data_IF_841993682000
#
_entry.id   IF_841993682000
#
_cell.length_a   1.000
_cell.length_b   1.000
_cell.length_c   1.000
_cell.angle_alpha   90.00
_cell.angle_beta   90.00
_cell.angle_gamma   90.00
#
_symmetry.space_group_name_H-M   'P 1'
#
loop_
_entity.id
_entity.type
_entity.pdbx_description
1 polymer ?
#
# COMPACT_ATOMS: atom_id res chain seq x y z
N UNK A 1 -8.60 18.04 -3.93
CA UNK A 1 -8.03 17.29 -5.13
C UNK A 1 -9.17 16.12 -5.42
N UNK A 2 -9.88 15.91 -6.63
CA UNK A 2 -10.89 14.79 -6.86
C UNK A 2 -10.21 13.66 -7.48
N UNK A 3 -10.54 12.75 -7.21
CA UNK A 3 -10.02 11.23 -7.85
C UNK A 3 -9.42 11.53 -9.27
N UNK A 4 -7.85 10.83 -9.55
CA UNK A 4 -7.28 10.53 -10.82
C UNK A 4 -7.52 9.36 -11.02
N UNK A 5 -8.01 9.08 -12.15
CA UNK A 5 -7.73 7.69 -12.79
C UNK A 5 -6.67 7.19 -12.97
N UNK A 6 -6.78 5.63 -13.36
CA UNK A 6 -5.16 4.82 -13.87
C UNK A 6 -4.81 5.23 -15.00
N UNK A 7 -3.38 5.67 -15.53
CA UNK A 7 -3.04 5.59 -16.62
C UNK A 7 -2.46 4.31 -17.57
N UNK A 8 -3.24 3.65 -17.67
CA UNK A 8 -2.88 2.04 -18.29
C UNK A 8 -1.81 1.76 -19.00
N UNK A 9 -0.84 0.71 -18.90
CA UNK A 9 -0.28 -0.04 -20.13
C UNK A 9 -0.40 -1.29 -19.59
N UNK A 10 -0.16 -1.93 -20.99
CA UNK A 10 -0.40 -3.14 -21.27
C UNK A 10 1.28 -3.80 -21.31
N UNK A 11 1.52 -4.79 -20.70
CA UNK A 11 2.98 -5.63 -20.67
C UNK A 11 2.17 -7.07 -21.09
N UNK A 12 2.24 -7.46 -22.71
CA UNK A 12 2.00 -8.30 -23.01
C UNK A 12 0.10 -8.49 -22.92
N UNK A 13 -0.64 -9.75 -22.74
CA UNK A 13 -1.80 -9.62 -22.77
C UNK A 13 -2.46 -9.24 -21.53
N UNK A 14 -2.31 -9.60 -20.36
CA UNK A 14 -2.61 -10.11 -18.71
C UNK A 14 -1.96 -9.63 -17.89
N UNK A 15 -1.14 -8.66 -18.01
CA UNK A 15 -0.65 -7.46 -17.41
C UNK A 15 -1.03 -6.01 -17.69
N UNK A 16 -1.64 -5.64 -16.58
CA UNK A 16 -1.81 -3.88 -16.94
C UNK A 16 -1.22 -3.45 -15.37
N UNK A 17 -0.57 -2.18 -15.91
CA UNK A 17 -0.38 -1.27 -14.74
C UNK A 17 -0.58 0.02 -14.92
N UNK A 18 -0.92 0.61 -13.78
CA UNK A 18 -0.99 2.09 -13.37
C UNK A 18 0.42 3.05 -13.21
N UNK A 19 0.07 3.69 -14.81
CA UNK A 19 1.64 4.92 -14.96
C UNK A 19 1.50 5.68 -14.17
N UNK A 20 2.11 5.73 -13.46
CA UNK A 20 3.03 6.96 -12.42
C UNK A 20 4.38 7.68 -12.95
N UNK A 21 4.32 9.15 -13.07
CA UNK A 21 5.12 10.06 -13.34
C UNK A 21 5.34 11.06 -12.42
N UNK A 22 6.50 12.27 -12.26
CA UNK A 22 6.66 13.24 -11.80
C UNK A 22 5.61 14.17 -11.27
N UNK A 23 4.66 13.99 -12.73
CA UNK A 23 3.40 14.74 -12.82
C UNK A 23 2.46 14.59 -12.84
N UNK A 24 2.13 12.79 -12.61
CA UNK A 24 0.75 12.37 -12.82
C UNK A 24 1.13 11.03 -12.00
N UNK A 25 0.07 10.56 -11.06
CA UNK A 25 -0.34 9.64 -10.91
C UNK A 25 -1.95 9.16 -10.14
N UNK A 26 -2.13 8.04 -10.37
CA UNK A 26 -3.86 8.33 -10.02
C UNK A 26 -4.17 8.26 -8.42
N UNK A 27 -5.27 8.78 -7.93
CA UNK A 27 -5.91 8.73 -7.15
C UNK A 27 -7.28 8.74 -6.11
N UNK A 28 -7.36 8.38 -5.12
CA UNK A 28 -8.74 7.87 -4.52
C UNK A 28 -9.33 9.03 -3.79
N UNK A 29 -10.63 9.19 -3.93
CA UNK A 29 -11.41 9.88 -3.40
C UNK A 29 -11.01 9.69 -1.68
N UNK A 30 -11.55 9.75 -0.82
CA UNK A 30 -11.39 9.59 0.78
C UNK A 30 -13.10 9.03 0.68
N UNK A 31 -12.92 7.86 1.38
CA UNK A 31 -13.86 7.18 1.71
C UNK A 31 -14.99 8.08 2.66
N UNK A 32 -16.03 8.10 1.97
CA UNK A 32 -17.19 8.68 2.66
C UNK A 32 -18.56 7.75 3.04
N UNK A 33 -19.24 7.29 4.44
CA UNK A 33 -20.54 6.77 4.55
C UNK A 33 -20.86 7.22 3.36
N UNK A 34 -22.15 6.23 2.92
CA UNK A 34 -22.78 6.63 2.26
C UNK A 34 -24.75 6.70 2.85
N UNK A 35 -25.20 7.08 2.19
CA UNK A 35 -27.15 7.64 3.44
C UNK A 35 -27.03 6.34 3.31
N UNK A 36 -28.06 6.49 5.00
CA UNK A 36 -28.62 4.68 5.50
C UNK A 36 -30.02 4.18 4.01
N UNK A 37 -29.51 3.00 4.22
CA UNK A 37 -29.68 2.15 3.23
C UNK A 37 -29.03 1.96 1.69
N UNK A 38 -28.21 2.65 1.34
CA UNK A 38 -27.08 2.52 0.32
C UNK A 38 -25.70 1.89 0.57
N UNK A 39 -25.30 1.44 -0.39
CA UNK A 39 -23.22 0.46 -0.25
C UNK A 39 -22.37 1.57 -1.51
N UNK A 40 -21.15 1.51 -0.89
CA UNK A 40 -20.35 1.77 -2.00
C UNK A 40 -19.91 0.73 -2.90
N UNK A 41 -19.40 0.53 -3.71
CA UNK A 41 -19.01 -0.86 -4.44
C UNK A 41 -17.48 0.00 -5.16
N UNK A 42 -16.25 -0.81 -4.55
CA UNK A 42 -15.25 -0.59 -5.27
C UNK A 42 -15.29 -2.45 -5.94
N UNK A 43 -14.51 -1.60 -7.70
CA UNK A 43 -14.06 -3.12 -8.66
C UNK A 43 -12.65 -2.84 -9.30
N UNK A 44 -11.94 -3.90 -9.24
CA UNK A 44 -10.79 -3.82 -9.36
C UNK A 44 -10.92 -5.12 -11.15
N UNK A 45 -10.65 -5.09 -12.15
CA UNK A 45 -10.71 -6.05 -12.66
C UNK A 45 -9.59 -6.35 -13.56
N UNK A 46 -9.36 -7.61 -14.12
CA UNK A 46 -8.33 -7.98 -15.60
C UNK A 46 -8.74 -6.70 -16.76
N UNK A 47 -9.57 -6.82 -16.98
CA UNK A 47 -10.43 -5.83 -18.11
C UNK A 47 -9.92 -4.38 -17.72
N UNK A 48 -9.44 -3.74 -16.64
CA UNK A 48 -8.79 -2.54 -16.59
C UNK A 48 -9.24 -1.72 -15.48
N UNK A 49 -10.28 -2.28 -14.45
CA UNK A 49 -11.12 -1.71 -13.53
C UNK A 49 -9.66 -1.09 -12.47
N UNK A 50 -9.60 -0.31 -11.84
CA UNK A 50 -8.77 0.07 -10.80
C UNK A 50 -9.61 0.83 -9.62
N UNK A 51 -10.10 -0.07 -8.87
CA UNK A 51 -10.80 0.55 -7.30
C UNK A 51 -12.37 1.64 -8.19
N UNK A 52 -12.83 1.00 -9.06
CA UNK A 52 -13.70 2.03 -9.48
C UNK A 52 -14.77 2.00 -8.83
N UNK A 53 -15.07 3.07 -8.30
CA UNK A 53 -16.39 3.62 -7.29
C UNK A 53 -17.62 3.72 -7.84
N UNK A 54 -18.29 2.84 -7.11
CA UNK A 54 -20.21 3.23 -7.83
C UNK A 54 -20.83 2.38 -6.55
N UNK A 55 -21.90 3.02 -6.81
CA UNK A 55 -23.12 3.17 -5.36
C UNK A 55 -24.49 2.55 -5.80
N UNK A 56 -24.81 1.42 -4.47
CA UNK A 56 -26.38 0.86 -4.68
C UNK A 56 -26.97 1.12 -3.61
N UNK A 57 -28.87 0.44 -3.74
CA UNK A 57 -29.26 0.34 -2.89
C UNK A 57 -29.60 -1.20 -2.24
N UNK A 58 -30.26 -1.13 -0.57
CA UNK A 58 -30.64 -2.34 -0.22
C UNK A 58 -31.57 -2.61 -0.88
N UNK A 59 -32.40 -3.80 -0.77
CA UNK A 59 -33.45 -3.90 -1.17
C UNK A 59 -34.11 -4.55 -0.36
N UNK A 60 -35.44 -4.76 0.56
CA UNK A 60 -36.36 -5.01 1.38
C UNK A 60 -36.65 -6.29 1.52
N UNK A 61 -36.95 -6.99 0.47
CA UNK A 61 -36.93 -8.01 0.30
C UNK A 61 -35.93 -8.93 -0.66
N UNK A 62 -35.79 -9.95 -0.27
CA UNK A 62 -34.86 -11.00 -1.03
C UNK A 62 -35.84 -11.93 -1.84
N UNK A 63 -35.55 -11.43 -3.19
CA UNK A 63 -36.08 -11.83 -4.22
C UNK A 63 -35.67 -12.67 -5.31
N UNK A 64 -34.57 -13.39 -4.83
CA UNK A 64 -33.76 -13.46 -6.01
C UNK A 64 -32.89 -15.22 -5.53
N UNK A 65 -33.27 -16.06 -6.72
CA UNK A 65 -32.83 -17.13 -7.15
C UNK A 65 -31.22 -17.03 -6.73
N UNK A 66 -30.15 -17.94 -6.05
CA UNK A 66 -29.19 -17.38 -6.21
C UNK A 66 -27.91 -18.02 -5.20
N UNK A 67 -26.64 -17.45 -4.99
CA UNK A 67 -26.01 -17.51 -4.17
C UNK A 67 -26.27 -16.53 -3.03
N UNK A 68 -26.71 -16.55 -1.60
CA UNK A 68 -26.54 -15.74 -0.68
C UNK A 68 -25.39 -15.39 0.15
N UNK A 69 -25.09 -14.66 0.80
CA UNK A 69 -24.00 -14.46 1.56
C UNK A 69 -24.66 -13.82 3.29
N UNK A 70 -24.78 -14.21 4.03
CA UNK A 70 -25.82 -13.63 5.47
C UNK A 70 -24.55 -13.47 6.46
N UNK A 71 -24.46 -12.01 6.76
CA UNK A 71 -23.48 -11.66 7.49
C UNK A 71 -24.31 -11.72 9.37
N UNK A 72 -23.30 -12.24 10.22
CA UNK A 72 -24.22 -12.77 11.25
C UNK A 72 -22.76 -11.62 12.42
N UNK A 73 -23.93 -10.47 12.87
CA UNK A 73 -23.07 -9.24 13.79
C UNK A 73 -22.96 -9.83 15.10
N UNK A 74 -23.46 -10.86 15.34
CA UNK A 74 -23.49 -11.10 16.67
C UNK A 74 -22.01 -12.12 17.09
N UNK A 75 -21.64 -12.09 15.62
CA UNK A 75 -20.07 -13.10 15.88
C UNK A 75 -18.66 -12.76 15.81
N UNK A 76 -18.31 -12.26 16.84
CA UNK A 76 -17.14 -11.33 16.78
C UNK A 76 -16.02 -12.19 16.81
N UNK A 77 -14.46 -11.79 15.96
CA UNK A 77 -13.53 -12.56 15.71
C UNK A 77 -12.22 -11.35 16.13
N UNK A 78 -11.14 -11.78 15.43
CA UNK A 78 -10.26 -10.63 15.92
C UNK A 78 -10.40 -9.53 15.61
N UNK A 79 -9.47 -8.54 16.19
CA UNK A 79 -9.92 -7.40 15.93
C UNK A 79 -8.31 -6.83 14.93
N UNK A 80 -8.91 -6.34 13.82
CA UNK A 80 -7.53 -5.59 13.08
C UNK A 80 -6.39 -4.59 12.97
N UNK A 81 -5.39 -4.81 13.46
CA UNK A 81 -4.32 -3.79 13.56
C UNK A 81 -3.97 -2.82 12.59
N UNK A 82 -3.73 -3.82 11.44
CA UNK A 82 -3.58 -2.57 10.16
C UNK A 82 -2.98 -3.38 8.85
N UNK A 83 -3.13 -2.85 7.86
CA UNK A 83 -1.91 -3.12 6.88
C UNK A 83 -0.83 -1.84 6.17
N UNK A 84 0.18 -2.93 5.84
CA UNK A 84 1.42 -2.20 5.13
C UNK A 84 2.23 -2.73 4.41
N UNK A 85 3.19 -2.34 4.17
CA UNK A 85 4.33 -2.76 3.79
C UNK A 85 5.91 -2.71 4.35
N UNK A 86 7.34 -3.31 3.85
CA UNK A 86 8.78 -3.28 4.56
C UNK A 86 9.59 -2.14 3.82
N UNK A 87 10.61 -0.99 4.24
CA UNK A 87 10.88 -0.52 4.04
C UNK A 87 11.95 -1.51 4.10
N UNK A 88 12.48 -2.21 3.24
CA UNK A 88 14.04 -2.53 3.15
C UNK A 88 15.06 -1.97 2.16
N UNK A 89 16.45 -1.88 2.31
CA UNK A 89 17.17 -1.10 1.70
C UNK A 89 17.00 -1.51 0.41
N UNK A 90 16.47 -2.41 -0.45
CA UNK A 90 15.82 -2.35 -1.91
C UNK A 90 14.85 -1.31 -1.92
N UNK A 91 13.73 -1.27 -1.37
CA UNK A 91 12.81 -0.38 -0.99
C UNK A 91 13.09 0.55 -1.57
N UNK A 92 13.83 1.45 -0.44
CA UNK A 92 14.21 2.67 -0.11
C UNK A 92 15.37 3.14 -1.51
N UNK A 93 16.22 2.74 -1.94
CA UNK A 93 16.96 2.56 -3.26
C UNK A 93 16.46 3.04 -4.43
N UNK A 94 15.02 2.18 -4.14
CA UNK A 94 13.90 2.18 -5.60
C UNK A 94 13.33 3.00 -5.98
N UNK A 95 12.78 3.51 -4.25
CA UNK A 95 12.54 5.23 -4.50
C UNK A 95 12.99 6.24 -4.59
N UNK A 96 14.50 5.97 -3.87
CA UNK A 96 15.19 7.39 -3.80
C UNK A 96 15.42 7.66 -5.55
N UNK A 97 15.54 6.59 -6.35
CA UNK A 97 16.21 6.72 -7.49
C UNK A 97 15.19 7.46 -8.04
N UNK A 98 13.83 7.86 -8.35
CA UNK A 98 12.95 8.73 -8.41
C UNK A 98 13.12 10.34 -8.64
N UNK A 99 12.83 10.78 -9.38
CA UNK A 99 12.61 12.28 -8.79
C UNK A 99 12.15 13.00 -8.09
N UNK A 100 12.37 13.54 -7.20
CA UNK A 100 11.34 13.53 -6.10
C UNK A 100 9.79 14.53 -6.13
N UNK A 101 9.37 14.66 -6.86
CA UNK A 101 7.72 14.50 -7.26
C UNK A 101 7.29 13.21 -7.43
N UNK A 102 8.05 12.41 -7.91
CA UNK A 102 7.99 10.96 -8.59
C UNK A 102 7.45 10.29 -6.88
N UNK A 103 8.64 10.45 -6.24
CA UNK A 103 8.70 9.89 -5.04
C UNK A 103 7.85 10.02 -3.50
N UNK A 104 7.26 11.84 -3.95
CA UNK A 104 5.82 11.70 -3.26
C UNK A 104 4.73 11.03 -3.70
N UNK A 105 4.22 11.49 -5.22
CA UNK A 105 3.44 10.28 -5.47
C UNK A 105 3.24 9.34 -4.94
N UNK A 106 4.47 8.40 -5.31
CA UNK A 106 4.72 6.76 -4.66
C UNK A 106 4.39 6.59 -3.15
N UNK A 107 4.80 7.54 -2.00
CA UNK A 107 4.54 7.48 -0.79
C UNK A 107 2.97 8.24 -0.95
N UNK A 108 2.27 8.85 -1.46
CA UNK A 108 1.08 9.20 -1.50
C UNK A 108 0.19 8.04 -1.73
N UNK A 109 0.45 7.18 -2.59
CA UNK A 109 -0.46 6.09 -2.80
C UNK A 109 0.14 4.73 -1.86
N UNK A 110 0.72 5.13 -0.91
CA UNK A 110 0.70 4.04 -0.05
C UNK A 110 0.31 4.69 1.46
N UNK A 111 0.58 5.73 1.79
CA UNK A 111 0.06 6.13 3.20
C UNK A 111 -0.86 7.75 3.50
N UNK A 112 -1.05 8.41 2.26
CA UNK A 112 -2.10 9.04 2.36
C UNK A 112 -3.74 8.43 1.82
N UNK A 113 -4.99 9.79 2.74
CA UNK A 113 -5.85 9.52 2.15
C UNK A 113 -6.53 9.97 0.80
N UNK A 114 -5.38 10.03 0.12
CA UNK A 114 -5.58 10.50 -1.44
C UNK A 114 -5.18 8.81 -2.30
N UNK A 115 -4.85 7.61 -1.03
CA UNK A 115 -4.14 6.48 -1.65
C UNK A 115 -4.48 5.41 -1.16
N UNK A 116 -4.07 4.37 -0.19
CA UNK A 116 -4.61 3.32 0.40
C UNK A 116 -4.34 3.21 1.49
N UNK A 117 -3.63 4.40 2.12
CA UNK A 117 -4.23 4.84 3.74
C UNK A 117 -3.27 3.92 4.43
N UNK A 118 -1.79 2.62 4.21
CA UNK A 118 -0.89 2.03 5.04
C UNK A 118 -0.86 2.14 6.44
N UNK A 119 -0.73 1.60 7.40
CA UNK A 119 -0.55 2.23 8.79
C UNK A 119 -0.10 1.51 9.59
N UNK A 120 1.00 0.18 8.76
CA UNK A 120 2.27 -0.25 9.17
C UNK A 120 3.38 -0.18 8.13
N UNK A 121 4.67 -0.26 9.16
CA UNK A 121 5.24 -0.21 8.21
C UNK A 121 6.67 -1.52 8.43
N UNK A 122 7.03 -2.48 8.16
CA UNK A 122 7.95 -3.20 8.83
C UNK A 122 9.73 -2.89 8.25
N UNK A 123 10.64 -2.34 9.05
CA UNK A 123 11.78 -2.03 9.16
C UNK A 123 12.50 -2.93 9.64
N UNK A 124 13.39 -3.53 8.16
CA UNK A 124 14.22 -4.55 8.94
C UNK A 124 15.84 -3.79 9.56
N UNK A 125 16.03 -4.76 10.42
CA UNK A 125 17.15 -4.37 11.37
C UNK A 125 18.53 -4.51 11.09
N UNK A 126 19.22 -3.57 10.28
CA UNK A 126 20.24 -4.12 9.30
C UNK A 126 20.14 -4.55 8.29
N UNK A 127 21.07 -5.78 7.40
CA UNK A 127 20.74 -6.14 6.07
C UNK A 127 19.45 -7.37 6.46
N UNK A 128 19.17 -7.45 4.91
CA UNK A 128 18.47 -8.52 4.32
C UNK A 128 18.59 -9.53 3.28
N UNK A 129 18.50 -10.31 2.75
CA UNK A 129 18.25 -10.94 1.13
C UNK A 129 18.19 -9.50 0.29
N UNK A 130 17.16 -8.63 0.91
CA UNK A 130 16.59 -7.50 0.18
C UNK A 130 17.94 -6.33 0.27
N UNK A 131 19.12 -6.34 0.80
CA UNK A 131 20.15 -5.82 0.43
C UNK A 131 21.20 -5.72 -0.51
N UNK A 132 21.84 -4.66 -0.83
CA UNK A 132 22.72 -4.77 -2.02
C UNK A 132 24.37 -5.46 -1.42
N UNK A 133 24.35 -5.46 0.32
CA UNK A 133 25.54 -6.26 0.99
C UNK A 133 25.38 -6.66 2.10
N UNK A 134 25.87 -7.60 2.66
CA UNK A 134 25.70 -8.43 4.59
C UNK A 134 26.35 -6.76 5.58
N UNK A 135 25.48 -6.77 6.27
CA UNK A 135 26.08 -5.59 7.26
C UNK A 135 25.24 -6.19 8.80
N UNK A 136 26.09 -5.87 9.53
CA UNK A 136 24.98 -5.82 10.69
C UNK A 136 25.45 -4.29 11.52
N UNK A 137 24.46 -4.19 12.62
CA UNK A 137 24.97 -2.56 13.50
C UNK A 137 25.90 -2.79 14.22
N UNK A 138 26.68 -3.86 14.67
CA UNK A 138 28.17 -4.55 15.34
C UNK A 138 28.71 -5.35 14.55
N UNK A 139 29.56 -5.41 13.75
CA UNK A 139 30.49 -6.01 12.99
C UNK A 139 31.96 -6.44 13.11
N UNK A 140 32.38 -5.30 14.71
CA UNK A 140 33.46 -5.97 15.07
C UNK A 140 33.25 -7.38 15.95
N UNK A 141 34.36 -8.18 15.68
CA UNK A 141 34.76 -9.17 16.74
C UNK A 141 34.80 -9.12 18.40
N UNK A 142 34.01 -9.88 18.54
CA UNK A 142 33.88 -9.96 20.46
C UNK A 142 33.87 -8.58 20.92
N UNK A 143 32.93 -7.93 19.88
CA UNK A 143 32.48 -6.50 20.87
C UNK A 143 31.03 -6.57 21.55
N UNK A 144 31.43 -7.54 22.72
CA UNK A 144 30.45 -7.89 23.83
C UNK A 144 29.84 -6.67 24.69
N UNK A 145 30.51 -6.02 24.37
CA UNK A 145 29.91 -4.35 25.37
C UNK A 145 29.10 -3.70 24.20
N UNK A 146 29.02 -4.05 23.00
CA UNK A 146 28.33 -2.75 21.64
C UNK A 146 29.12 -1.74 21.82
N UNK A 147 30.58 -1.33 21.70
CA UNK A 147 31.25 -0.49 21.73
C UNK A 147 31.30 0.24 20.15
N UNK A 148 31.31 -0.22 19.19
CA UNK A 148 31.46 -0.17 17.89
C UNK A 148 29.63 -0.51 17.43
N UNK A 149 28.83 -0.61 17.91
CA UNK A 149 27.63 -0.37 17.72
C UNK A 149 27.01 1.13 16.75
N UNK A 150 26.80 0.88 15.81
CA UNK A 150 26.43 1.84 14.71
C UNK A 150 25.18 1.84 13.93
N UNK A 151 24.23 2.37 13.65
CA UNK A 151 23.50 2.50 12.45
C UNK A 151 24.23 2.46 11.08
N UNK A 152 23.70 1.68 10.18
CA UNK A 152 24.46 2.18 8.99
C UNK A 152 24.12 3.38 7.97
N UNK A 153 24.58 3.30 7.07
CA UNK A 153 24.49 4.86 5.76
C UNK A 153 22.68 4.25 5.47
N UNK A 154 22.89 3.23 4.84
CA UNK A 154 21.39 2.23 4.76
C UNK A 154 20.15 2.79 5.77
N UNK A 155 20.70 2.78 6.96
CA UNK A 155 19.12 3.72 8.19
C UNK A 155 19.17 4.94 8.06
N UNK A 156 20.23 5.70 7.77
CA UNK A 156 20.17 7.28 8.10
C UNK A 156 20.48 8.23 7.02
N UNK A 157 20.52 7.34 5.91
CA UNK A 157 20.19 8.04 4.75
C UNK A 157 19.31 7.53 3.82
N UNK A 158 18.45 6.31 3.70
CA UNK A 158 17.30 6.06 2.99
C UNK A 158 16.20 5.56 3.68
N UNK A 159 16.13 5.01 4.93
CA UNK A 159 15.04 4.00 5.68
C UNK A 159 14.43 5.36 6.88
N UNK A 160 15.34 5.87 7.53
CA UNK A 160 14.74 6.69 8.58
C UNK A 160 14.65 8.65 7.74
#
# INVERSE_FOLDING_TARGET
>A
SGARPCSPKYFGRDAMVCVCNATYCDTLDPVQLPAPGTYLKYESSKAGKRLERSQGSFQPSLHTPGFLLTLNISTLYQKVKGFGGSMSDAAAINILGLSQPAQEHLLHSYFSESGIEYNLLRIPMACSDFSVRPYSYDDVPEDYELKHFRLAEEDVKMKV
#
